data_IF_870214869795
#
_entry.id   IF_870214869795
#
_cell.length_a   1.000
_cell.length_b   1.000
_cell.length_c   1.000
_cell.angle_alpha   90.00
_cell.angle_beta   90.00
_cell.angle_gamma   90.00
#
_symmetry.space_group_name_H-M   'P 1'
#
loop_
_entity.id
_entity.type
_entity.pdbx_description
1 polymer ?
#
# COMPACT_ATOMS: atom_id res chain seq x y z
N UNK A 1 -27.01 22.65 11.24
CA UNK A 1 -26.48 22.38 10.47
C UNK A 1 -24.97 23.07 10.11
N UNK A 2 -24.29 22.49 11.13
CA UNK A 2 -23.15 23.65 10.88
C UNK A 2 -22.09 23.30 9.96
N UNK A 3 -21.51 24.66 9.23
CA UNK A 3 -20.34 24.68 8.30
C UNK A 3 -19.17 24.04 8.96
N UNK A 4 -18.67 23.10 8.19
CA UNK A 4 -17.05 23.39 8.59
C UNK A 4 -16.47 24.76 8.19
N UNK A 5 -15.76 25.12 8.71
CA UNK A 5 -14.62 25.92 8.09
C UNK A 5 -13.51 26.12 7.02
N UNK A 6 -13.84 26.15 6.06
CA UNK A 6 -12.91 26.25 4.84
C UNK A 6 -11.60 26.88 5.29
N UNK A 7 -10.50 25.85 5.80
CA UNK A 7 -9.07 26.13 6.18
C UNK A 7 -8.23 26.20 4.71
N UNK A 8 -7.96 26.63 4.11
CA UNK A 8 -7.01 27.21 3.24
C UNK A 8 -5.85 25.81 3.01
N UNK A 9 -6.21 24.93 2.36
CA UNK A 9 -5.45 23.56 1.75
C UNK A 9 -5.64 24.03 0.21
N UNK A 10 -4.42 23.96 0.03
CA UNK A 10 -4.23 24.21 -1.63
C UNK A 10 -4.04 22.85 -1.71
N UNK A 11 -5.02 22.58 -2.50
CA UNK A 11 -5.19 20.83 -2.81
C UNK A 11 -5.38 21.13 -4.58
N UNK A 12 -4.01 20.70 -4.86
CA UNK A 12 -4.09 20.26 -6.09
C UNK A 12 -4.48 18.38 -6.63
N UNK A 13 -5.92 18.53 -7.26
CA UNK A 13 -5.85 17.20 -7.08
C UNK A 13 -5.91 17.00 -8.73
N UNK A 14 -5.40 15.28 -8.40
CA UNK A 14 -4.83 14.80 -9.79
C UNK A 14 -5.79 13.46 -10.24
N UNK A 15 -6.68 14.02 -10.73
CA UNK A 15 -7.82 12.50 -11.13
C UNK A 15 -7.34 12.36 -12.21
N UNK A 16 -7.11 10.72 -12.04
CA UNK A 16 -6.62 9.97 -12.97
C UNK A 16 -7.60 8.78 -13.26
N UNK A 17 -8.20 8.69 -14.31
CA UNK A 17 -8.92 7.77 -15.05
C UNK A 17 -8.23 7.06 -16.29
N UNK A 18 -8.48 6.04 -16.88
CA UNK A 18 -8.20 5.09 -17.76
C UNK A 18 -8.87 5.52 -18.98
N UNK A 19 -10.37 5.82 -18.40
CA UNK A 19 -12.03 5.72 -19.11
C UNK A 19 -11.94 6.65 -20.37
N UNK A 20 -11.80 7.15 -20.95
CA UNK A 20 -11.83 8.21 -22.58
C UNK A 20 -12.86 8.73 -22.34
N UNK A 21 -14.31 7.63 -21.91
CA UNK A 21 -15.23 8.58 -22.03
C UNK A 21 -15.54 9.58 -20.47
N UNK A 22 -15.04 9.25 -19.61
CA UNK A 22 -14.97 10.10 -18.46
C UNK A 22 -14.17 11.31 -18.36
N UNK A 23 -13.16 10.96 -19.43
CA UNK A 23 -11.98 12.72 -19.77
C UNK A 23 -12.68 13.52 -20.57
N UNK A 24 -13.72 12.60 -21.41
CA UNK A 24 -14.18 13.21 -22.48
C UNK A 24 -15.23 13.99 -22.15
N UNK A 25 -16.08 13.49 -21.62
CA UNK A 25 -17.40 14.41 -20.62
C UNK A 25 -17.14 15.54 -19.69
N UNK A 26 -15.70 15.33 -19.06
CA UNK A 26 -15.07 16.49 -18.45
C UNK A 26 -14.53 17.59 -19.03
N UNK A 27 -13.90 17.21 -19.96
CA UNK A 27 -14.01 18.35 -21.07
C UNK A 27 -14.57 19.26 -21.47
N UNK A 28 -15.56 18.25 -22.25
CA UNK A 28 -17.19 18.89 -22.72
C UNK A 28 -17.75 19.81 -21.62
N UNK A 29 -18.15 19.20 -20.57
CA UNK A 29 -19.11 19.73 -19.32
C UNK A 29 -18.17 20.88 -18.90
N UNK A 30 -16.46 21.35 -18.32
CA UNK A 30 -15.73 21.69 -18.08
C UNK A 30 -16.13 22.06 -16.36
N UNK A 31 -16.52 20.54 -15.58
CA UNK A 31 -16.41 19.98 -14.64
C UNK A 31 -15.82 20.78 -13.32
N UNK A 32 -14.29 20.86 -13.62
CA UNK A 32 -12.96 20.91 -13.08
C UNK A 32 -12.90 22.55 -13.22
N UNK A 33 -12.45 23.08 -11.82
CA UNK A 33 -11.83 24.61 -11.81
C UNK A 33 -10.31 24.63 -11.99
N UNK A 34 -9.63 25.98 -11.80
CA UNK A 34 -8.27 25.99 -12.05
C UNK A 34 -7.29 24.68 -11.24
N UNK A 35 -7.89 24.46 -9.91
CA UNK A 35 -7.24 24.38 -8.63
C UNK A 35 -7.02 22.25 -9.00
N UNK A 36 -7.57 21.73 -10.14
CA UNK A 36 -8.04 20.27 -10.51
C UNK A 36 -7.22 20.36 -11.92
N UNK A 37 -6.00 19.08 -11.97
CA UNK A 37 -5.37 18.88 -12.81
C UNK A 37 -5.76 17.68 -13.28
N UNK A 38 -5.96 17.24 -14.76
CA UNK A 38 -6.64 15.71 -14.99
C UNK A 38 -5.26 15.28 -15.63
N UNK A 39 -4.86 13.68 -15.18
CA UNK A 39 -3.80 13.55 -15.29
C UNK A 39 -4.01 12.38 -15.98
N UNK A 40 -3.96 11.97 -17.10
CA UNK A 40 -4.50 10.74 -18.26
C UNK A 40 -3.12 9.89 -18.20
N UNK A 41 -3.12 9.24 -17.30
CA UNK A 41 -2.23 8.01 -17.02
C UNK A 41 -2.61 7.05 -16.42
N UNK A 42 -1.71 5.60 -16.92
CA UNK A 42 -1.72 4.40 -15.79
C UNK A 42 -1.10 4.55 -14.23
N UNK A 43 -1.81 4.58 -13.62
CA UNK A 43 -1.31 4.57 -12.19
C UNK A 43 -0.67 4.11 -11.46
N UNK A 44 -0.31 2.78 -11.98
CA UNK A 44 0.24 1.78 -11.73
C UNK A 44 2.14 2.12 -12.18
N UNK A 45 2.17 2.31 -13.21
CA UNK A 45 3.02 3.03 -14.10
C UNK A 45 3.98 4.41 -13.83
N UNK A 46 3.06 5.19 -13.00
CA UNK A 46 3.16 6.09 -12.70
C UNK A 46 4.05 6.53 -11.60
N UNK A 47 5.49 7.51 -11.39
CA UNK A 47 6.49 7.66 -10.82
C UNK A 47 6.05 8.78 -9.83
N UNK A 48 5.49 8.62 -8.55
CA UNK A 48 4.65 10.10 -7.57
C UNK A 48 5.86 10.30 -7.01
N UNK A 49 7.24 10.11 -7.20
CA UNK A 49 8.38 11.37 -6.93
C UNK A 49 8.18 12.88 -7.87
N UNK A 50 7.56 12.49 -9.05
CA UNK A 50 7.83 13.48 -10.08
C UNK A 50 6.29 14.54 -9.38
N UNK A 51 5.68 13.64 -8.87
CA UNK A 51 4.41 15.30 -8.08
C UNK A 51 4.82 15.48 -7.07
N UNK A 52 5.32 14.86 -6.08
CA UNK A 52 6.03 15.06 -4.88
C UNK A 52 7.11 16.59 -5.06
N UNK A 53 7.82 16.01 -5.62
CA UNK A 53 9.09 17.11 -6.25
C UNK A 53 7.96 17.99 -6.97
N UNK A 54 7.35 18.17 -7.75
CA UNK A 54 6.92 19.64 -7.85
C UNK A 54 5.64 20.23 -6.84
N UNK A 55 5.10 19.29 -6.63
CA UNK A 55 4.12 20.27 -4.91
C UNK A 55 5.05 20.67 -3.78
N UNK A 56 6.48 20.38 -3.84
CA UNK A 56 7.52 20.66 -2.41
C UNK A 56 6.90 19.71 -1.61
N UNK A 57 5.81 18.50 -1.81
CA UNK A 57 5.83 17.95 -0.40
C UNK A 57 5.31 16.11 -0.65
N UNK A 58 4.95 15.84 0.19
CA UNK A 58 4.35 14.40 0.52
C UNK A 58 3.01 14.22 0.05
N UNK A 59 2.62 13.57 -0.79
CA UNK A 59 1.46 13.62 -1.53
C UNK A 59 0.64 12.73 -0.40
N UNK A 60 -0.62 13.40 -0.78
CA UNK A 60 -2.06 12.58 -0.16
C UNK A 60 -3.20 12.10 -1.44
N UNK A 61 -3.55 10.95 -0.87
CA UNK A 61 -3.80 10.28 -2.19
C UNK A 61 -5.19 9.97 -1.78
N UNK A 62 -6.57 10.47 -2.55
CA UNK A 62 -7.44 9.88 -2.07
C UNK A 62 -8.01 8.64 -3.89
N UNK A 63 -8.13 7.41 -3.28
CA UNK A 63 -8.77 6.51 -4.12
C UNK A 63 -9.59 4.98 -4.43
N UNK A 64 -10.56 5.08 -5.31
CA UNK A 64 -11.73 4.30 -6.01
C UNK A 64 -11.07 3.93 -6.74
N UNK A 65 -10.36 2.24 -6.48
CA UNK A 65 -9.78 1.77 -7.59
C UNK A 65 -10.69 0.25 -8.02
N UNK A 66 -10.54 -0.09 -9.32
CA UNK A 66 -10.94 -1.28 -9.53
C UNK A 66 -10.30 -2.47 -9.02
N UNK A 67 -10.93 -3.19 -8.36
CA UNK A 67 -10.57 -3.87 -7.69
C UNK A 67 -9.46 -4.96 -8.31
N UNK A 68 -9.35 -5.06 -9.40
CA UNK A 68 -8.20 -6.05 -10.28
C UNK A 68 -6.61 -5.32 -10.01
N UNK A 69 -6.71 -4.19 -9.67
CA UNK A 69 -5.42 -3.30 -9.49
C UNK A 69 -5.55 -3.16 -8.04
N UNK A 70 -5.92 -3.40 -7.45
CA UNK A 70 -5.64 -3.23 -5.49
C UNK A 70 -4.36 -3.84 -5.07
N UNK A 71 -4.53 -5.05 -5.56
CA UNK A 71 -2.64 -5.60 -5.07
C UNK A 71 -1.38 -5.10 -5.57
N UNK A 72 -1.51 -4.43 -7.20
CA UNK A 72 -0.55 -4.21 -7.24
C UNK A 72 -0.42 -2.48 -7.00
N UNK A 73 -1.08 -2.07 -6.43
CA UNK A 73 -1.43 -0.08 -6.42
C UNK A 73 -0.46 -0.58 -5.06
N UNK A 74 -1.29 -1.31 -4.35
CA UNK A 74 -0.78 -1.57 -2.52
C UNK A 74 1.05 -1.92 -2.61
N UNK A 75 1.55 -2.67 -3.61
CA UNK A 75 2.97 -2.83 -3.44
C UNK A 75 3.71 -1.40 -4.63
N UNK A 76 2.92 -0.95 -5.14
CA UNK A 76 3.16 0.76 -5.81
C UNK A 76 3.52 1.17 -4.30
N UNK A 77 2.47 1.84 -3.66
CA UNK A 77 2.22 2.66 -2.32
C UNK A 77 3.29 1.95 -1.91
N UNK A 78 3.90 1.02 -1.02
CA UNK A 78 5.12 0.69 -0.34
C UNK A 78 6.10 1.02 -0.90
N UNK A 79 6.50 0.73 -2.65
CA UNK A 79 7.80 1.01 -3.37
C UNK A 79 7.92 2.74 -2.89
N UNK A 80 6.59 3.44 -3.13
CA UNK A 80 7.02 4.88 -3.01
C UNK A 80 6.75 5.45 -1.78
N UNK A 81 6.42 5.09 -0.86
CA UNK A 81 6.35 5.13 0.63
C UNK A 81 6.56 6.37 0.81
N UNK A 82 8.24 7.01 0.66
CA UNK A 82 8.82 7.89 0.85
C UNK A 82 8.58 9.20 0.23
N UNK A 83 7.32 8.92 -0.73
CA UNK A 83 6.26 10.50 -1.29
C UNK A 83 5.35 10.54 -0.76
N UNK A 84 4.78 9.58 0.23
CA UNK A 84 3.22 9.59 0.08
C UNK A 84 3.28 10.01 1.76
N UNK A 85 2.23 10.78 2.22
CA UNK A 85 2.00 11.24 3.58
C UNK A 85 0.83 9.96 4.19
N UNK A 86 -0.44 10.20 3.32
CA UNK A 86 -1.61 9.04 3.76
C UNK A 86 -2.27 8.62 2.39
N UNK A 87 -2.91 7.93 2.68
CA UNK A 87 -3.81 7.63 1.19
C UNK A 87 -4.78 6.84 2.00
N UNK A 88 -6.12 7.22 1.58
CA UNK A 88 -7.29 6.98 2.09
C UNK A 88 -8.31 6.32 1.05
N UNK A 89 -7.99 4.86 0.84
CA UNK A 89 -8.96 4.24 -0.36
C UNK A 89 -9.93 3.34 0.06
N UNK A 90 -10.62 2.86 -1.15
CA UNK A 90 -11.63 1.69 -1.14
C UNK A 90 -11.24 0.73 -1.55
N UNK A 91 -11.15 -0.57 -0.82
CA UNK A 91 -10.75 -2.01 -1.04
C UNK A 91 -12.36 -2.96 -1.30
N UNK A 92 -11.88 -3.99 -1.84
CA UNK A 92 -12.53 -5.42 -1.36
C UNK A 92 -12.30 -5.77 -0.11
N UNK A 93 -13.68 -6.28 0.68
CA UNK A 93 -13.17 -6.53 2.12
C UNK A 93 -12.39 -7.09 2.43
N UNK A 94 -12.44 -8.65 1.60
CA UNK A 94 -11.32 -9.28 1.50
C UNK A 94 -9.70 -8.73 1.82
N UNK A 95 -9.51 -8.23 0.65
CA UNK A 95 -8.59 -7.34 0.57
C UNK A 95 -7.84 -6.59 1.84
N UNK A 96 -8.67 -5.82 2.94
CA UNK A 96 -8.67 -5.09 3.45
C UNK A 96 -8.45 -5.70 4.98
N UNK A 97 -9.18 -6.85 4.93
CA UNK A 97 -9.00 -8.28 6.17
C UNK A 97 -7.49 -8.59 5.83
N UNK A 98 -6.62 -8.85 5.12
CA UNK A 98 -5.39 -9.20 4.51
C UNK A 98 -4.59 -8.11 5.25
N UNK A 99 -5.14 -7.11 4.93
CA UNK A 99 -3.68 -5.72 4.95
C UNK A 99 -3.84 -5.61 6.45
N UNK A 100 -5.01 -6.00 7.44
CA UNK A 100 -4.82 -5.54 8.34
C UNK A 100 -5.02 -6.99 9.00
N UNK A 101 -4.68 -7.91 8.82
CA UNK A 101 -4.72 -8.87 9.66
C UNK A 101 -3.66 -8.86 10.49
N UNK A 102 -3.87 -10.03 11.85
CA UNK A 102 -2.66 -9.79 13.02
C UNK A 102 -2.37 -11.18 13.03
N UNK A 103 -1.04 -11.43 13.49
CA UNK A 103 -0.37 -12.27 13.08
C UNK A 103 -0.95 -13.74 13.80
N UNK A 104 -1.02 -14.66 12.93
CA UNK A 104 -1.31 -16.37 13.35
C UNK A 104 -2.84 -16.44 12.74
N UNK A 105 -3.71 -15.48 12.29
CA UNK A 105 -4.55 -15.25 11.25
C UNK A 105 -4.48 -16.42 9.94
N UNK A 106 -5.70 -16.68 9.07
CA UNK A 106 -5.12 -16.87 7.93
C UNK A 106 -4.93 -16.03 6.90
N UNK A 107 -5.64 -15.21 7.25
CA UNK A 107 -5.08 -13.57 6.32
C UNK A 107 -3.70 -12.91 6.36
N UNK A 108 -3.06 -13.22 7.33
CA UNK A 108 -2.26 -12.95 7.79
C UNK A 108 -0.82 -13.09 6.28
N UNK A 109 0.12 -12.73 5.83
CA UNK A 109 0.90 -12.69 4.62
C UNK A 109 1.97 -11.92 3.93
N UNK A 110 2.17 -11.65 3.43
CA UNK A 110 3.27 -10.82 2.51
C UNK A 110 3.18 -9.30 2.29
N UNK A 111 1.36 -9.08 2.54
CA UNK A 111 1.63 -7.53 1.98
C UNK A 111 0.90 -6.81 3.24
N UNK A 112 0.61 -7.81 4.08
CA UNK A 112 0.84 -7.12 5.98
C UNK A 112 1.89 -6.66 6.01
N UNK A 113 2.82 -7.42 6.59
CA UNK A 113 3.89 -7.17 6.84
C UNK A 113 4.68 -6.57 5.78
N UNK A 114 4.49 -6.28 4.85
CA UNK A 114 4.79 -5.39 3.66
C UNK A 114 4.10 -3.74 4.43
N UNK A 115 3.38 -3.90 4.54
CA UNK A 115 2.95 -2.65 4.80
C UNK A 115 3.13 -2.33 5.87
N UNK A 116 3.09 -3.25 7.05
CA UNK A 116 3.29 -2.36 8.51
C UNK A 116 4.48 -2.04 8.50
N UNK A 117 5.84 -2.52 7.22
CA UNK A 117 6.64 -1.84 7.79
C UNK A 117 7.11 -0.54 7.17
N UNK A 118 6.09 0.24 6.26
CA UNK A 118 6.34 1.49 5.93
C UNK A 118 4.79 2.02 6.45
N UNK A 119 3.95 1.80 7.42
CA UNK A 119 2.97 2.54 7.03
C UNK A 119 2.14 1.84 8.25
N UNK A 120 1.09 3.00 9.27
CA UNK A 120 0.14 2.30 10.02
C UNK A 120 -1.49 2.45 8.74
N UNK A 121 -2.37 1.17 9.24
CA UNK A 121 -3.66 1.04 8.35
C UNK A 121 -4.43 0.65 9.50
N UNK A 122 -5.78 1.52 8.79
CA UNK A 122 -6.94 1.77 10.19
C UNK A 122 -8.28 1.45 8.59
N UNK A 123 -9.11 0.59 9.49
CA UNK A 123 -10.60 0.28 8.86
C UNK A 123 -10.96 2.05 9.17
N UNK A 124 -11.73 2.54 8.17
CA UNK A 124 -12.61 3.49 8.72
C UNK A 124 -14.07 3.36 8.73
N UNK A 125 -14.42 2.55 7.26
CA UNK A 125 -15.92 2.24 7.00
C UNK A 125 -15.75 1.18 6.37
N UNK A 126 -17.01 -0.07 6.59
CA UNK A 126 -17.45 -1.09 5.29
C UNK A 126 -18.62 -0.30 5.18
N UNK A 127 -18.65 -0.55 3.58
CA UNK A 127 -19.81 -0.51 2.73
C UNK A 127 -20.42 -1.63 1.87
N UNK A 128 -21.59 -1.70 2.22
CA UNK A 128 -22.10 -2.27 1.29
C UNK A 128 -21.98 -2.27 -0.21
N UNK A 129 -21.98 -4.10 -0.67
CA UNK A 129 -22.19 -3.62 -2.04
C UNK A 129 -23.51 -3.31 -2.89
N UNK A 130 -24.56 -3.10 -2.23
CA UNK A 130 -25.97 -2.96 -2.58
C UNK A 130 -25.67 -1.00 -2.91
N UNK A 131 -24.69 -0.40 -2.07
CA UNK A 131 -24.48 1.59 -2.19
C UNK A 131 -24.06 1.49 -3.53
N UNK A 132 -23.35 0.60 -4.83
CA UNK A 132 -22.95 0.66 -5.63
C UNK A 132 -23.10 0.25 -7.42
N UNK A 133 -23.04 1.24 -8.50
CA UNK A 133 -24.24 1.02 -9.62
C UNK A 133 -22.73 0.65 -10.63
N UNK A 134 -22.63 -0.62 -11.33
CA UNK A 134 -22.98 -1.35 -10.93
C UNK A 134 -22.45 -1.67 -9.89
N UNK A 135 -23.67 -3.04 -9.33
CA UNK A 135 -23.33 -3.71 -8.18
C UNK A 135 -22.21 -4.88 -8.41
N UNK A 136 -20.94 -4.22 -6.84
CA UNK A 136 -20.21 -5.43 -7.26
C UNK A 136 -20.39 -6.45 -6.28
N UNK A 137 -19.42 -7.71 -6.47
CA UNK A 137 -20.13 -9.55 -6.05
C UNK A 137 -19.57 -9.41 -4.23
N UNK A 138 -18.57 -8.31 -4.00
CA UNK A 138 -18.71 -8.14 -2.75
C UNK A 138 -18.86 -7.17 -1.72
N UNK A 139 -18.52 -6.99 -0.66
CA UNK A 139 -18.38 -5.62 0.11
C UNK A 139 -16.96 -4.81 0.15
N UNK A 140 -16.88 -4.02 0.03
CA UNK A 140 -15.59 -2.78 0.44
C UNK A 140 -15.74 -2.66 1.80
N UNK A 141 -13.99 -2.00 1.98
CA UNK A 141 -14.08 -1.16 3.26
C UNK A 141 -13.21 0.31 3.18
N UNK A 142 -13.63 1.52 3.45
CA UNK A 142 -12.88 2.43 3.39
C UNK A 142 -11.56 2.29 4.09
N UNK A 143 -10.33 2.45 3.97
CA UNK A 143 -8.89 2.33 4.73
C UNK A 143 -8.67 3.34 4.76
N UNK A 144 -7.27 4.17 5.76
CA UNK A 144 -6.56 5.01 5.98
C UNK A 144 -4.70 3.96 6.15
N UNK A 145 -4.30 4.56 5.11
CA UNK A 145 -2.56 4.29 5.26
C UNK A 145 -2.16 5.49 5.34
N UNK A 146 -1.06 5.36 6.79
CA UNK A 146 -0.80 6.71 6.95
C UNK A 146 1.14 5.99 6.83
N UNK A 147 1.45 6.66 6.13
CA UNK A 147 3.08 6.48 5.36
C UNK A 147 3.89 7.09 6.78
N UNK A 148 4.73 6.17 7.20
CA UNK A 148 5.73 6.76 8.07
C UNK A 148 6.59 7.83 7.60
N UNK A 149 7.57 9.14 8.29
CA UNK A 149 8.35 9.45 7.68
C UNK A 149 9.75 9.05 7.82
N UNK A 150 10.25 10.06 7.05
CA UNK A 150 11.98 9.44 7.10
C UNK A 150 12.48 9.29 8.35
N UNK A 151 12.14 9.65 9.56
CA UNK A 151 12.57 9.22 10.71
C UNK A 151 11.98 7.90 11.33
N UNK A 152 10.97 8.09 11.37
CA UNK A 152 9.71 6.70 11.62
C UNK A 152 10.31 5.48 10.56
N UNK A 153 10.66 5.56 9.73
CA UNK A 153 11.28 4.79 8.89
C UNK A 153 12.59 4.43 9.24
N UNK A 154 13.40 5.23 9.34
CA UNK A 154 15.16 5.09 9.35
C UNK A 154 14.69 3.88 11.05
N UNK A 155 13.89 4.63 11.67
CA UNK A 155 13.90 3.61 13.52
C UNK A 155 13.45 2.42 13.09
N UNK A 156 12.25 2.14 12.24
CA UNK A 156 11.78 0.82 12.30
C UNK A 156 12.31 -0.14 10.96
N UNK A 157 12.72 0.42 9.96
CA UNK A 157 13.84 -0.24 8.79
C UNK A 157 14.55 0.39 8.36
N UNK A 158 15.75 0.39 8.69
CA UNK A 158 17.02 1.24 7.73
C UNK A 158 17.14 0.87 6.23
N UNK A 159 16.79 1.38 5.65
CA UNK A 159 17.11 1.41 3.79
C UNK A 159 18.29 0.49 3.72
N UNK A 160 19.20 0.83 4.60
CA UNK A 160 20.32 -0.60 4.08
C UNK A 160 19.96 -2.04 4.34
N UNK A 161 18.51 -2.26 5.20
CA UNK A 161 18.35 -3.52 5.44
C UNK A 161 17.18 -3.42 4.85
N UNK A 162 16.59 -2.84 3.90
CA UNK A 162 15.29 -3.23 2.92
C UNK A 162 15.19 -4.02 2.20
N UNK A 163 16.03 -4.15 1.32
CA UNK A 163 16.27 -5.49 0.34
C UNK A 163 16.25 -6.67 1.23
N UNK A 164 17.15 -7.10 2.14
CA UNK A 164 17.20 -8.15 3.08
C UNK A 164 15.79 -8.57 3.57
N UNK A 165 15.08 -7.16 4.14
CA UNK A 165 14.00 -7.39 4.51
C UNK A 165 12.75 -8.02 3.83
N UNK A 166 12.70 -7.55 2.83
CA UNK A 166 11.97 -8.09 1.29
C UNK A 166 12.11 -9.62 1.28
N UNK A 167 13.50 -10.24 0.99
CA UNK A 167 13.90 -11.33 0.84
C UNK A 167 13.32 -12.12 2.01
N UNK A 168 13.78 -11.74 2.97
CA UNK A 168 13.14 -12.83 4.41
C UNK A 168 11.57 -12.81 4.29
N UNK A 169 11.07 -11.86 4.51
CA UNK A 169 9.34 -11.82 4.49
C UNK A 169 9.19 -12.37 3.19
N UNK A 170 9.59 -12.96 1.89
CA UNK A 170 9.21 -13.52 0.94
C UNK A 170 9.59 -15.61 1.47
N UNK A 171 10.77 -15.32 1.78
CA UNK A 171 11.10 -16.35 1.97
C UNK A 171 10.54 -16.97 3.18
N UNK A 172 9.81 -16.63 4.56
CA UNK A 172 8.81 -16.64 5.29
C UNK A 172 7.30 -17.53 5.41
N UNK A 173 7.13 -16.86 3.86
CA UNK A 173 5.87 -17.01 3.39
C UNK A 173 5.91 -18.19 2.08
N UNK A 174 7.12 -18.61 1.99
CA UNK A 174 7.78 -19.52 0.53
C UNK A 174 6.17 -20.30 0.70
N UNK A 175 6.62 -21.63 1.66
CA UNK A 175 5.87 -22.61 1.69
C UNK A 175 4.46 -22.19 3.29
N UNK A 176 3.27 -21.81 2.88
CA UNK A 176 2.64 -22.01 4.59
C UNK A 176 2.07 -22.54 5.12
N UNK A 177 2.45 -24.09 4.71
CA UNK A 177 2.42 -25.24 5.95
C UNK A 177 3.45 -25.53 6.42
N UNK A 178 4.83 -25.24 6.26
CA UNK A 178 5.90 -25.23 6.95
C UNK A 178 6.37 -23.49 8.22
N UNK A 179 7.44 -24.95 9.21
CA UNK A 179 7.78 -23.59 10.05
C UNK A 179 8.65 -22.50 9.57
N UNK A 180 8.66 -21.59 9.92
CA UNK A 180 9.41 -20.76 9.56
C UNK A 180 11.20 -20.84 9.44
N UNK A 181 11.66 -21.41 10.22
CA UNK A 181 12.91 -22.15 10.53
C UNK A 181 13.41 -22.98 8.65
N UNK A 182 11.68 -23.95 8.66
CA UNK A 182 12.23 -24.23 7.50
C UNK A 182 12.21 -23.92 5.66
N UNK A 183 11.05 -22.68 5.89
CA UNK A 183 11.14 -21.88 5.15
C UNK A 183 12.15 -21.14 5.00
N UNK A 184 12.84 -20.57 5.70
CA UNK A 184 14.22 -19.72 5.37
C UNK A 184 15.32 -20.47 5.42
N UNK A 185 15.65 -22.04 6.18
CA UNK A 185 16.41 -22.61 5.51
C UNK A 185 16.60 -23.37 4.09
N UNK A 186 15.21 -23.41 3.77
CA UNK A 186 15.27 -23.71 2.07
C UNK A 186 15.68 -22.09 1.04
N UNK A 187 15.39 -21.58 2.05
CA UNK A 187 15.80 -20.43 0.89
C UNK A 187 17.06 -19.55 1.47
N UNK A 188 18.13 -19.96 1.97
CA UNK A 188 19.06 -19.60 2.95
C UNK A 188 20.43 -19.29 1.89
N UNK A 189 20.03 -19.66 0.66
CA UNK A 189 21.04 -19.03 -0.36
C UNK A 189 21.00 -18.05 -0.82
N UNK A 190 19.30 -17.45 -1.13
CA UNK A 190 18.81 -16.40 -1.76
C UNK A 190 19.33 -14.73 -0.49
N UNK A 191 19.06 -15.31 0.59
CA UNK A 191 19.41 -14.54 1.88
C UNK A 191 20.84 -14.18 1.82
N UNK A 192 21.25 -12.77 2.68
CA UNK A 192 22.51 -12.51 2.81
C UNK A 192 23.17 -13.61 3.26
N UNK A 193 24.37 -13.20 2.18
CA UNK A 193 25.65 -14.22 2.22
C UNK A 193 26.56 -14.85 4.05
N UNK A 194 26.39 -14.29 4.93
CA UNK A 194 26.32 -14.70 6.23
C UNK A 194 25.61 -16.00 6.67
N UNK A 195 24.13 -15.81 6.24
CA UNK A 195 23.61 -16.86 6.25
C UNK A 195 23.99 -18.08 5.66
N UNK A 196 24.52 -17.96 4.46
CA UNK A 196 24.41 -19.34 3.87
C UNK A 196 25.18 -20.57 4.25
N UNK A 197 25.89 -20.28 5.23
CA UNK A 197 26.63 -21.53 5.83
C UNK A 197 26.02 -21.78 7.03
N UNK A 198 25.06 -21.33 7.46
CA UNK A 198 24.30 -21.27 9.25
C UNK A 198 24.10 -22.73 8.87
N UNK A 199 24.08 -23.36 9.56
CA UNK A 199 23.05 -24.99 10.02
C UNK A 199 21.96 -24.63 10.28
N UNK A 200 20.60 -26.01 10.76
CA UNK A 200 19.76 -25.32 10.78
C UNK A 200 19.59 -25.18 12.25
N UNK A 201 20.17 -25.67 13.51
CA UNK A 201 20.74 -25.29 14.60
C UNK A 201 20.69 -23.90 14.35
N UNK A 202 21.77 -23.51 13.83
CA UNK A 202 22.46 -21.93 14.71
C UNK A 202 21.53 -21.29 13.80
N UNK A 203 20.65 -21.70 12.68
CA UNK A 203 19.59 -20.33 12.45
C UNK A 203 18.11 -20.72 13.16
N UNK A 204 18.19 -21.79 14.00
CA UNK A 204 17.00 -21.85 15.12
C UNK A 204 17.20 -20.71 15.90
N UNK A 205 18.24 -20.73 16.44
CA UNK A 205 18.81 -20.00 17.35
C UNK A 205 18.56 -18.35 17.21
N UNK A 206 19.09 -17.88 16.29
CA UNK A 206 19.14 -17.10 15.62
C UNK A 206 17.60 -16.28 15.73
N UNK A 207 16.37 -16.93 15.68
CA UNK A 207 15.05 -16.58 15.20
C UNK A 207 14.69 -16.52 16.82
N UNK A 208 14.69 -16.90 17.84
CA UNK A 208 14.51 -17.45 18.88
C UNK A 208 14.98 -16.29 19.93
N UNK A 209 16.35 -15.30 19.80
CA UNK A 209 16.62 -14.08 20.19
C UNK A 209 16.00 -12.97 19.61
#
# INVERSE_FOLDING_TARGET
MEGYPSSDLEYTSASRDVDRGIIRYHREENLFNERIELIHQDILKYDFSLLAGRLGQRLKIMANLPYSISNPFIFKLIEQAEHIDWVLVMLQKEMTERLLASPGTKEYGIPTVALASCAETTALKDLSSQEFHPQPKVDSTIIRIRFFDSEERARRLPETKSATFNKVVRASFAQRRKTLLNNLFAARKTLPIHLHHLSKEALSNLIEE
#
